data_IF_874986923281
#
_entry.id   IF_874986923281
#
_cell.length_a   1.000
_cell.length_b   1.000
_cell.length_c   1.000
_cell.angle_alpha   90.00
_cell.angle_beta   90.00
_cell.angle_gamma   90.00
#
_symmetry.space_group_name_H-M   'P 1'
#
loop_
_entity.id
_entity.type
_entity.pdbx_description
1 polymer ?
#
# COMPACT_ATOMS: atom_id res chain seq x y z
N UNK A 1 -24.72 44.02 -21.06
CA UNK A 1 -23.46 44.75 -22.26
C UNK A 1 -22.25 43.97 -21.17
N UNK A 2 -21.70 42.77 -21.32
CA UNK A 2 -21.31 42.39 -22.86
C UNK A 2 -19.96 43.28 -23.57
N UNK A 3 -18.75 43.55 -23.30
CA UNK A 3 -18.29 42.00 -23.90
C UNK A 3 -16.50 42.69 -24.20
N UNK A 4 -15.55 41.13 -23.86
CA UNK A 4 -14.43 41.05 -24.17
C UNK A 4 -13.14 41.91 -24.02
N UNK A 5 -12.38 41.38 -23.37
CA UNK A 5 -11.10 41.25 -23.33
C UNK A 5 -9.88 40.09 -23.32
N UNK A 6 -10.45 38.88 -24.22
CA UNK A 6 -9.37 37.61 -24.51
C UNK A 6 -8.08 38.48 -25.39
N UNK A 7 -6.79 38.28 -24.29
CA UNK A 7 -5.66 38.14 -25.14
C UNK A 7 -4.69 38.46 -23.79
N UNK A 8 -3.39 37.37 -24.09
CA UNK A 8 -2.32 37.32 -23.35
C UNK A 8 -2.57 36.41 -22.26
N UNK A 9 -2.81 35.39 -21.93
CA UNK A 9 -2.06 33.94 -21.70
C UNK A 9 -1.04 33.43 -22.44
N UNK A 10 -0.31 33.77 -23.25
CA UNK A 10 0.93 33.32 -24.48
C UNK A 10 1.63 33.44 -23.12
N UNK A 11 2.51 32.15 -23.41
CA UNK A 11 4.28 32.56 -23.37
C UNK A 11 4.77 32.50 -21.65
N UNK A 12 3.96 31.32 -20.50
CA UNK A 12 5.06 31.16 -19.46
C UNK A 12 4.97 29.71 -19.12
N UNK A 13 6.32 29.07 -20.19
CA UNK A 13 6.21 27.89 -19.72
C UNK A 13 7.85 27.95 -20.69
N UNK A 14 8.95 28.02 -19.79
CA UNK A 14 10.32 28.09 -19.50
C UNK A 14 10.42 26.45 -20.15
N UNK A 15 10.49 26.56 -21.42
CA UNK A 15 11.40 25.16 -21.66
C UNK A 15 12.81 24.80 -21.35
N UNK A 16 12.92 23.98 -20.19
CA UNK A 16 14.32 23.92 -19.64
C UNK A 16 15.44 22.95 -21.05
N UNK A 17 16.15 23.78 -21.40
CA UNK A 17 17.10 23.06 -22.44
C UNK A 17 18.09 22.76 -21.90
N UNK A 18 17.86 21.07 -21.52
CA UNK A 18 18.70 19.63 -21.32
C UNK A 18 19.67 19.17 -22.80
N UNK A 19 20.55 19.52 -22.81
CA UNK A 19 21.49 18.76 -23.70
C UNK A 19 22.11 17.82 -23.00
N UNK A 20 21.61 16.77 -23.84
CA UNK A 20 22.35 15.00 -23.05
C UNK A 20 21.63 13.99 -24.88
N UNK A 21 23.47 14.12 -25.35
CA UNK A 21 23.46 13.17 -26.12
C UNK A 21 23.60 11.86 -26.01
N UNK A 22 22.34 10.93 -25.77
CA UNK A 22 22.79 9.76 -25.32
C UNK A 22 21.62 8.91 -25.80
N UNK A 23 21.55 7.97 -26.85
CA UNK A 23 20.07 7.27 -27.19
C UNK A 23 19.67 7.05 -26.31
N UNK A 24 18.48 7.39 -25.47
CA UNK A 24 17.57 7.50 -24.44
C UNK A 24 16.43 7.64 -24.99
N UNK A 25 15.79 6.16 -25.78
CA UNK A 25 14.47 6.49 -25.96
C UNK A 25 13.67 6.55 -24.25
N UNK A 26 12.62 7.16 -24.91
CA UNK A 26 12.01 7.38 -23.51
C UNK A 26 11.82 6.25 -23.03
N UNK A 27 12.42 6.01 -21.90
CA UNK A 27 11.82 4.48 -20.91
C UNK A 27 11.22 4.95 -19.99
N UNK A 28 10.04 3.92 -20.19
CA UNK A 28 8.93 4.36 -19.09
C UNK A 28 9.43 3.73 -17.76
N UNK A 29 9.11 4.70 -16.77
CA UNK A 29 9.10 4.43 -15.38
C UNK A 29 9.08 3.04 -14.65
N UNK A 30 7.79 2.37 -15.42
CA UNK A 30 8.25 0.77 -14.99
C UNK A 30 8.66 -0.15 -15.33
N UNK A 31 10.41 0.28 -16.33
CA UNK A 31 10.64 -0.47 -16.43
C UNK A 31 11.63 -0.54 -15.63
N UNK A 32 11.73 0.13 -14.35
CA UNK A 32 12.72 -0.11 -13.06
C UNK A 32 11.97 -1.25 -12.21
N UNK A 33 11.11 -1.82 -12.41
CA UNK A 33 9.88 -2.58 -11.44
C UNK A 33 10.29 -3.87 -11.75
N UNK A 34 11.04 -4.56 -13.11
CA UNK A 34 10.74 -6.00 -13.54
C UNK A 34 12.61 -6.18 -13.09
N UNK A 35 13.00 -5.95 -12.15
CA UNK A 35 14.14 -5.98 -10.80
C UNK A 35 12.82 -7.28 -9.76
N UNK A 36 13.14 -8.82 -9.88
CA UNK A 36 12.12 -9.43 -9.34
C UNK A 36 12.97 -9.33 -7.81
N UNK A 37 12.47 -8.94 -6.84
CA UNK A 37 13.23 -9.09 -5.35
C UNK A 37 13.09 -10.60 -5.20
N UNK A 38 14.34 -11.18 -4.68
CA UNK A 38 13.86 -12.09 -4.24
C UNK A 38 12.51 -12.69 -3.63
N UNK A 39 11.63 -13.51 -3.94
CA UNK A 39 10.49 -13.74 -3.02
C UNK A 39 10.95 -14.83 -1.51
N UNK A 40 10.91 -13.96 -0.16
CA UNK A 40 11.36 -14.39 0.72
C UNK A 40 10.30 -14.63 1.57
N UNK A 41 9.97 -15.68 1.69
CA UNK A 41 8.32 -16.43 2.55
C UNK A 41 8.29 -15.78 3.48
N UNK A 42 7.29 -14.45 3.76
CA UNK A 42 7.24 -14.00 4.80
C UNK A 42 7.03 -14.86 6.52
N UNK A 43 8.34 -15.16 7.02
CA UNK A 43 8.00 -15.77 8.68
C UNK A 43 7.06 -15.40 9.12
N UNK A 44 5.65 -15.84 8.96
CA UNK A 44 4.56 -16.24 9.72
C UNK A 44 5.24 -16.22 11.30
N UNK A 45 5.43 -16.02 11.94
CA UNK A 45 5.89 -15.97 13.34
C UNK A 45 5.23 -15.01 14.17
N UNK A 46 4.28 -15.89 15.18
CA UNK A 46 3.87 -15.16 16.54
C UNK A 46 2.35 -14.50 16.02
N UNK A 47 1.67 -15.14 14.66
CA UNK A 47 0.25 -14.53 14.83
C UNK A 47 0.01 -15.75 16.38
N UNK A 48 -0.34 -14.43 17.02
CA UNK A 48 -0.88 -14.54 18.72
C UNK A 48 -2.11 -15.30 18.45
N UNK A 49 -2.58 -16.07 17.59
CA UNK A 49 -3.87 -16.24 17.35
C UNK A 49 -4.26 -17.79 17.92
N UNK A 50 -5.35 -18.12 18.97
CA UNK A 50 -5.52 -19.03 19.17
C UNK A 50 -6.11 -20.16 18.72
N UNK A 51 -6.83 -20.85 19.12
CA UNK A 51 -7.22 -22.15 18.20
C UNK A 51 -9.03 -21.58 17.95
N UNK A 52 -9.55 -21.30 16.95
CA UNK A 52 -10.67 -21.37 16.27
C UNK A 52 -11.92 -21.04 17.11
N UNK A 53 -12.48 -20.13 17.97
CA UNK A 53 -13.51 -19.89 18.28
C UNK A 53 -15.07 -20.91 18.39
N UNK A 54 -14.94 -21.78 19.62
CA UNK A 54 -15.93 -23.08 19.45
C UNK A 54 -17.17 -22.48 18.68
N UNK A 55 -17.40 -21.17 19.44
CA UNK A 55 -18.57 -20.86 19.41
C UNK A 55 -19.45 -20.26 17.91
N UNK A 56 -18.50 -19.42 16.76
CA UNK A 56 -18.62 -18.93 16.15
C UNK A 56 -17.46 -19.12 14.76
N UNK A 57 -16.24 -20.07 15.09
CA UNK A 57 -15.20 -20.26 13.84
C UNK A 57 -14.55 -19.23 14.11
N UNK A 58 -14.45 -17.74 14.41
CA UNK A 58 -14.03 -16.82 14.23
C UNK A 58 -12.33 -17.23 14.71
N UNK A 59 -11.40 -16.38 14.76
CA UNK A 59 -9.82 -15.96 14.75
C UNK A 59 -10.30 -15.88 16.45
N UNK A 60 -9.01 -16.33 17.17
CA UNK A 60 -9.18 -15.97 18.42
C UNK A 60 -8.23 -15.38 19.18
N UNK A 61 -7.75 -14.04 19.35
CA UNK A 61 -6.95 -12.83 19.31
C UNK A 61 -6.07 -13.46 21.02
N UNK A 62 -4.83 -13.71 21.42
CA UNK A 62 -4.41 -13.65 23.19
C UNK A 62 -4.82 -12.22 23.48
N UNK A 63 -5.10 -12.08 24.82
CA UNK A 63 -4.86 -10.82 25.61
C UNK A 63 -4.34 -11.17 26.74
N UNK A 64 -3.29 -11.52 27.09
CA UNK A 64 -2.58 -11.74 28.04
C UNK A 64 -2.45 -13.41 28.40
N UNK A 65 -3.32 -13.71 29.21
CA UNK A 65 -3.50 -15.45 29.28
C UNK A 65 -4.69 -15.58 29.00
N UNK A 66 -5.59 -14.92 28.62
CA UNK A 66 -6.85 -15.39 27.64
C UNK A 66 -6.63 -15.26 26.27
N UNK A 67 -7.49 -15.75 25.36
CA UNK A 67 -8.16 -15.53 24.34
C UNK A 67 -9.21 -14.65 24.17
N UNK A 68 -9.32 -13.76 23.30
CA UNK A 68 -10.74 -12.70 22.81
C UNK A 68 -10.82 -13.06 21.56
N UNK A 69 -12.52 -13.87 21.36
CA UNK A 69 -12.77 -13.72 20.00
C UNK A 69 -13.01 -12.62 19.50
N UNK A 70 -12.58 -11.82 18.80
CA UNK A 70 -13.06 -10.69 18.01
C UNK A 70 -14.60 -10.32 17.43
N UNK A 71 -15.20 -11.56 16.72
CA UNK A 71 -16.11 -11.53 15.79
C UNK A 71 -17.51 -12.11 16.35
N UNK A 72 -17.11 -12.89 18.33
CA UNK A 72 -18.66 -12.85 19.14
C UNK A 72 -18.20 -12.75 20.43
N UNK A 73 -16.82 -12.28 20.98
CA UNK A 73 -16.55 -11.75 22.15
C UNK A 73 -16.60 -12.97 23.24
N UNK A 74 -16.42 -13.89 22.58
CA UNK A 74 -16.35 -15.04 23.61
C UNK A 74 -14.66 -14.94 24.13
N UNK A 75 -14.50 -15.14 25.63
CA UNK A 75 -13.13 -15.64 26.11
C UNK A 75 -12.72 -16.96 26.44
N UNK A 76 -11.45 -17.45 26.36
CA UNK A 76 -11.32 -18.66 26.68
C UNK A 76 -9.81 -18.93 26.95
N UNK A 77 -9.51 -19.90 28.00
CA UNK A 77 -7.97 -20.00 28.34
C UNK A 77 -7.50 -19.00 29.45
N UNK A 78 -8.71 -17.88 30.02
CA UNK A 78 -7.88 -17.29 31.31
C UNK A 78 -7.72 -18.45 32.50
N UNK A 79 -6.40 -18.51 32.89
CA UNK A 79 -6.09 -19.18 33.87
C UNK A 79 -7.16 -19.55 35.19
#
# INVERSE_FOLDING_TARGET
MAEEAASSIASDTSTPANGGNGSSDPQPAAAALTDTPPVQPARLVGLDLGPACSQCGGMMQRTGSCYTCSSCGNNTGCG
#
